data_IF_665847118294
#
_entry.id   IF_665847118294
#
_cell.length_a   1.000
_cell.length_b   1.000
_cell.length_c   1.000
_cell.angle_alpha   90.00
_cell.angle_beta   90.00
_cell.angle_gamma   90.00
#
_symmetry.space_group_name_H-M   'P 1'
#
loop_
_entity.id
_entity.type
_entity.pdbx_description
1 polymer ?
#
# COMPACT_ATOMS: atom_id res chain seq x y z
N UNK A 1 41.87 -6.42 53.84
CA UNK A 1 40.49 -5.72 52.41
C UNK A 1 41.03 -5.11 51.89
N UNK A 2 41.17 -4.81 50.50
CA UNK A 2 41.18 -3.58 50.11
C UNK A 2 39.62 -2.54 49.93
N UNK A 3 40.18 -1.63 50.63
CA UNK A 3 38.79 -0.63 50.77
C UNK A 3 38.93 0.69 50.00
N UNK A 4 38.42 1.12 49.03
CA UNK A 4 38.35 1.75 47.75
C UNK A 4 37.46 3.03 48.36
N UNK A 5 37.81 3.87 48.13
CA UNK A 5 37.26 5.33 48.53
C UNK A 5 37.05 5.72 46.94
N UNK A 6 36.03 5.83 46.69
CA UNK A 6 35.47 6.81 45.55
C UNK A 6 34.73 8.06 45.86
N UNK A 7 35.33 9.20 45.37
CA UNK A 7 34.96 10.58 45.77
C UNK A 7 33.47 11.02 45.42
N UNK A 8 32.64 11.76 46.00
CA UNK A 8 31.16 11.79 45.87
C UNK A 8 30.54 12.35 44.24
N UNK A 9 31.70 13.25 43.82
CA UNK A 9 31.91 13.87 42.63
C UNK A 9 31.81 12.81 41.96
N UNK A 10 32.85 11.76 41.58
CA UNK A 10 33.28 10.43 40.42
C UNK A 10 32.10 10.03 40.61
N UNK A 11 31.55 9.72 41.86
CA UNK A 11 30.19 8.85 41.78
C UNK A 11 28.63 9.47 41.07
N UNK A 12 29.02 10.81 41.63
CA UNK A 12 27.80 11.52 40.70
C UNK A 12 28.06 11.61 39.24
N UNK A 13 29.17 11.53 38.74
CA UNK A 13 29.63 11.85 37.17
C UNK A 13 29.28 10.20 36.42
N UNK A 14 29.47 9.35 37.25
CA UNK A 14 29.06 8.14 37.14
C UNK A 14 27.49 7.63 37.05
N UNK A 15 26.92 8.10 37.75
CA UNK A 15 25.24 7.92 37.57
C UNK A 15 24.66 8.44 36.58
N UNK A 16 25.24 10.15 36.09
CA UNK A 16 24.66 11.31 35.15
C UNK A 16 25.18 10.47 33.66
N UNK A 17 26.17 9.33 33.69
CA UNK A 17 26.96 8.97 32.27
C UNK A 17 25.99 7.87 32.06
N UNK A 18 25.44 7.13 32.77
CA UNK A 18 25.04 5.59 33.57
C UNK A 18 23.62 6.13 32.93
N UNK A 19 22.92 7.38 33.10
CA UNK A 19 21.46 8.03 33.43
C UNK A 19 21.30 8.20 31.48
N UNK A 20 22.47 9.06 31.26
CA UNK A 20 21.99 9.34 29.96
C UNK A 20 22.46 8.59 28.84
N UNK A 21 23.27 7.02 29.02
CA UNK A 21 23.70 5.64 28.43
C UNK A 21 22.03 4.97 28.74
N UNK A 22 21.72 4.96 29.81
CA UNK A 22 19.90 4.46 29.58
C UNK A 22 19.14 4.79 29.05
N UNK A 23 18.95 6.71 28.93
CA UNK A 23 18.21 7.16 27.85
C UNK A 23 18.36 7.27 26.31
N UNK A 24 19.46 6.80 25.92
CA UNK A 24 19.52 6.55 24.64
C UNK A 24 19.46 5.40 24.88
N UNK A 25 19.76 4.56 25.03
CA UNK A 25 19.38 2.89 24.92
C UNK A 25 17.88 2.35 24.85
N UNK A 26 17.18 3.22 25.71
CA UNK A 26 15.54 3.81 25.75
C UNK A 26 15.30 4.51 24.43
N UNK A 27 16.04 5.51 23.97
CA UNK A 27 15.66 6.22 22.48
C UNK A 27 15.56 5.21 21.48
N UNK A 28 16.90 4.66 21.44
CA UNK A 28 17.51 3.85 19.83
C UNK A 28 16.53 2.43 20.53
N UNK A 29 15.79 1.94 21.49
CA UNK A 29 14.88 0.85 21.60
C UNK A 29 13.44 1.00 21.01
N UNK A 30 13.36 2.31 21.33
CA UNK A 30 11.69 2.84 21.19
C UNK A 30 12.02 3.66 19.62
N UNK A 31 12.64 4.37 19.01
CA UNK A 31 12.33 4.99 17.88
C UNK A 31 13.82 4.17 16.73
N UNK A 32 14.69 3.81 17.33
CA UNK A 32 15.59 3.01 16.69
C UNK A 32 15.19 1.85 15.77
N UNK A 33 14.67 0.97 16.41
CA UNK A 33 13.79 -0.45 15.65
C UNK A 33 12.82 0.34 14.65
N UNK A 34 12.17 1.95 14.68
CA UNK A 34 11.62 1.82 13.19
C UNK A 34 12.57 2.73 12.26
N UNK A 35 13.80 3.44 12.58
CA UNK A 35 14.51 3.87 12.05
C UNK A 35 15.55 2.71 11.18
N UNK A 36 15.79 1.55 12.16
CA UNK A 36 16.60 0.39 11.49
C UNK A 36 15.67 -0.30 10.39
N UNK A 37 14.61 -0.41 11.06
CA UNK A 37 13.54 -0.80 9.45
C UNK A 37 13.49 -0.47 8.25
N UNK A 38 13.83 1.09 8.77
CA UNK A 38 13.74 1.77 7.03
C UNK A 38 14.93 1.54 6.03
N UNK A 39 15.89 1.02 6.97
CA UNK A 39 17.79 0.66 6.05
C UNK A 39 17.41 -0.74 6.09
N UNK A 40 17.17 -1.43 7.08
CA UNK A 40 17.10 -3.37 6.43
C UNK A 40 15.73 -3.76 6.00
N UNK A 41 15.10 -2.70 5.57
CA UNK A 41 14.18 -3.51 4.52
C UNK A 41 14.40 -3.46 2.94
N UNK A 42 15.44 -3.90 2.61
CA UNK A 42 16.41 -3.87 1.83
C UNK A 42 15.58 -4.48 0.22
N UNK A 43 14.31 -4.94 0.51
CA UNK A 43 13.46 -5.17 -0.51
C UNK A 43 12.45 -4.18 -0.72
N UNK A 44 12.04 -2.92 -0.77
CA UNK A 44 10.95 -2.11 -1.46
C UNK A 44 10.11 -3.23 -2.27
N UNK A 45 9.06 -3.58 -1.68
CA UNK A 45 7.88 -3.66 -2.73
C UNK A 45 7.72 -2.92 -3.47
N UNK A 46 7.87 -2.60 -4.82
CA UNK A 46 7.52 -2.11 -5.88
C UNK A 46 5.84 -2.30 -6.39
N UNK A 47 5.27 -1.40 -6.74
CA UNK A 47 3.61 -1.98 -7.74
C UNK A 47 4.43 -2.97 -9.11
N UNK A 48 3.86 -3.87 -9.07
CA UNK A 48 3.83 -4.44 -10.53
C UNK A 48 3.53 -3.29 -11.44
N UNK A 49 3.83 -2.87 -12.40
CA UNK A 49 3.96 -1.94 -13.82
C UNK A 49 4.34 -2.80 -14.82
N UNK A 50 4.99 -3.81 -15.02
CA UNK A 50 5.24 -4.76 -15.95
C UNK A 50 5.62 -5.74 -15.42
N UNK A 51 5.62 -7.32 -16.76
CA UNK A 51 6.19 -8.41 -15.82
C UNK A 51 6.92 -8.48 -17.20
N UNK A 52 8.04 -9.40 -16.79
CA UNK A 52 9.42 -9.67 -17.55
C UNK A 52 8.73 -11.17 -18.65
N UNK A 53 9.00 -10.82 -19.56
CA UNK A 53 8.25 -11.98 -20.78
C UNK A 53 9.21 -11.76 -21.92
N UNK A 54 9.10 -13.54 -22.42
CA UNK A 54 9.60 -13.36 -23.90
C UNK A 54 8.81 -13.65 -25.04
N UNK A 55 7.22 -13.28 -24.60
CA UNK A 55 6.54 -13.19 -25.31
C UNK A 55 5.90 -11.72 -25.57
N UNK A 56 5.55 -11.61 -27.58
CA UNK A 56 4.97 -10.45 -27.56
C UNK A 56 3.68 -10.38 -26.81
N UNK A 57 3.57 -10.01 -25.59
CA UNK A 57 2.35 -9.72 -25.15
C UNK A 57 1.83 -8.51 -24.66
N UNK A 58 0.96 -7.63 -24.09
CA UNK A 58 0.26 -6.94 -23.87
C UNK A 58 -0.88 -6.99 -22.74
N UNK A 59 -1.01 -5.98 -21.72
CA UNK A 59 -2.20 -6.51 -20.90
C UNK A 59 -3.20 -4.89 -21.00
N UNK A 60 -4.52 -5.05 -21.45
CA UNK A 60 -5.43 -3.67 -21.19
C UNK A 60 -6.20 -4.38 -20.47
N UNK A 61 -6.08 -2.71 -19.49
CA UNK A 61 -6.72 -2.39 -18.37
C UNK A 61 -7.02 -0.95 -18.17
N UNK A 62 -8.21 -0.85 -17.57
CA UNK A 62 -9.54 0.32 -17.37
C UNK A 62 -10.09 0.62 -16.35
N UNK A 63 -9.09 2.11 -16.34
CA UNK A 63 -9.80 2.64 -14.47
C UNK A 63 -10.94 3.17 -14.94
N UNK A 64 -12.17 2.18 -14.03
CA UNK A 64 -13.83 2.66 -14.19
C UNK A 64 -14.11 3.92 -13.24
N UNK A 65 -14.38 4.91 -12.84
CA UNK A 65 -14.47 6.16 -11.72
C UNK A 65 -15.69 7.28 -12.27
N UNK A 66 -16.09 7.41 -13.28
CA UNK A 66 -16.50 8.38 -13.81
C UNK A 66 -18.31 7.60 -14.15
N UNK A 67 -18.81 8.31 -15.48
CA UNK A 67 -20.24 7.88 -16.26
C UNK A 67 -19.88 6.61 -17.19
N UNK A 68 -20.87 5.86 -17.52
CA UNK A 68 -20.44 4.52 -18.19
C UNK A 68 -20.42 4.74 -19.90
N UNK A 69 -20.55 6.23 -20.69
CA UNK A 69 -20.16 6.32 -21.63
C UNK A 69 -19.93 5.47 -22.44
N UNK A 70 -18.47 5.22 -22.53
CA UNK A 70 -17.81 4.97 -23.41
C UNK A 70 -17.36 3.02 -22.97
N UNK A 71 -18.55 2.84 -21.92
CA UNK A 71 -18.18 1.35 -21.71
C UNK A 71 -18.73 0.37 -22.76
N UNK A 72 -19.33 0.91 -23.34
CA UNK A 72 -20.46 -0.25 -24.79
C UNK A 72 -19.72 -0.34 -25.64
N UNK A 73 -18.92 1.01 -26.25
CA UNK A 73 -18.11 0.92 -27.33
C UNK A 73 -16.60 -0.09 -27.12
N UNK A 74 -16.21 0.26 -25.62
CA UNK A 74 -14.90 -0.40 -25.38
C UNK A 74 -15.22 -1.96 -25.25
N UNK A 75 -16.32 -2.26 -25.01
CA UNK A 75 -17.02 -4.01 -24.87
C UNK A 75 -17.10 -4.38 -26.46
N UNK A 76 -17.66 -3.35 -26.98
CA UNK A 76 -17.57 -4.15 -28.39
C UNK A 76 -16.00 -4.07 -29.72
N UNK A 77 -15.52 -3.26 -29.03
CA UNK A 77 -14.28 -3.10 -29.47
C UNK A 77 -13.38 -4.43 -28.90
N UNK A 78 -13.50 -4.36 -28.25
CA UNK A 78 -13.10 -5.74 -27.00
C UNK A 78 -13.05 -6.89 -27.75
N UNK A 79 -14.63 -7.20 -27.70
CA UNK A 79 -15.15 -8.13 -28.42
C UNK A 79 -15.23 -8.64 -29.93
N UNK A 80 -14.63 -7.84 -30.77
CA UNK A 80 -14.47 -7.54 -31.73
C UNK A 80 -13.12 -8.50 -32.41
N UNK A 81 -12.09 -8.26 -31.20
CA UNK A 81 -11.08 -8.28 -31.45
C UNK A 81 -10.19 -9.66 -30.79
N UNK A 82 -11.74 -9.87 -30.23
CA UNK A 82 -11.70 -11.12 -28.88
C UNK A 82 -10.17 -11.10 -28.46
N UNK A 83 -10.42 -9.89 -27.55
CA UNK A 83 -9.25 -9.47 -26.48
C UNK A 83 -10.43 -9.33 -25.15
N UNK A 84 -9.42 -9.83 -23.97
CA UNK A 84 -9.98 -10.39 -22.92
C UNK A 84 -8.97 -8.78 -22.21
N UNK A 85 -9.44 -8.02 -21.10
CA UNK A 85 -8.80 -7.22 -20.60
C UNK A 85 -9.20 -7.00 -18.72
N UNK A 86 -8.45 -6.16 -17.94
CA UNK A 86 -9.21 -6.18 -16.18
C UNK A 86 -9.69 -4.62 -16.36
N UNK A 87 -10.50 -5.02 -15.74
CA UNK A 87 -11.52 -3.33 -15.35
C UNK A 87 -11.55 -3.23 -13.87
N UNK A 88 -10.64 -1.60 -13.62
CA UNK A 88 -10.69 -1.94 -11.86
C UNK A 88 -12.06 -0.87 -11.72
N UNK A 89 -12.17 -1.07 -10.82
CA UNK A 89 -14.10 -0.10 -10.76
C UNK A 89 -14.17 0.42 -9.54
N UNK A 90 -14.23 1.43 -9.28
CA UNK A 90 -14.92 2.14 -7.96
C UNK A 90 -15.99 1.71 -7.54
N UNK A 91 -16.21 1.26 -6.23
CA UNK A 91 -17.53 0.66 -5.42
C UNK A 91 -18.64 1.36 -5.97
N UNK A 92 -18.45 2.92 -5.58
CA UNK A 92 -19.26 4.28 -5.89
C UNK A 92 -20.29 3.42 -7.45
N UNK A 93 -19.18 3.34 -8.39
CA UNK A 93 -19.91 2.82 -9.56
C UNK A 93 -20.59 1.69 -9.58
N UNK A 94 -20.32 0.79 -8.83
CA UNK A 94 -20.71 -0.95 -9.00
C UNK A 94 -22.30 -0.43 -8.49
N UNK A 95 -22.33 0.19 -7.11
CA UNK A 95 -23.64 0.43 -6.37
C UNK A 95 -24.44 1.21 -7.89
N UNK A 96 -24.01 2.43 -8.69
CA UNK A 96 -24.55 3.35 -9.78
C UNK A 96 -24.87 2.22 -10.79
N UNK A 97 -23.88 1.37 -11.17
CA UNK A 97 -24.05 0.47 -12.82
C UNK A 97 -24.51 -1.19 -12.17
N UNK A 98 -24.69 -1.92 -11.61
CA UNK A 98 -24.60 -3.31 -11.07
C UNK A 98 -24.41 -3.96 -12.45
N UNK A 99 -25.46 -3.36 -13.46
CA UNK A 99 -25.81 -4.02 -14.60
C UNK A 99 -24.37 -4.16 -15.81
N UNK A 100 -24.13 -2.80 -15.70
CA UNK A 100 -22.99 -2.76 -16.47
C UNK A 100 -21.91 -3.33 -15.82
N UNK A 101 -21.61 -3.32 -14.79
CA UNK A 101 -20.58 -4.59 -14.11
C UNK A 101 -20.55 -6.07 -13.97
N UNK A 102 -22.23 -6.60 -13.91
CA UNK A 102 -22.29 -7.55 -14.77
C UNK A 102 -21.89 -7.91 -16.23
N UNK A 103 -22.19 -7.10 -16.99
CA UNK A 103 -22.37 -7.02 -18.28
C UNK A 103 -20.37 -7.17 -18.83
N UNK A 104 -19.94 -6.38 -17.80
CA UNK A 104 -18.30 -6.64 -18.36
C UNK A 104 -17.81 -7.96 -17.73
N UNK A 105 -18.25 -8.66 -16.81
CA UNK A 105 -18.20 -9.79 -16.09
C UNK A 105 -18.51 -11.14 -16.93
N UNK A 106 -19.63 -10.79 -17.52
CA UNK A 106 -20.30 -12.07 -18.06
C UNK A 106 -19.70 -12.15 -19.58
N UNK A 107 -19.13 -10.97 -19.88
CA UNK A 107 -18.57 -10.92 -21.41
C UNK A 107 -16.35 -11.36 -21.52
N UNK A 108 -16.66 -11.85 -20.26
CA UNK A 108 -15.58 -12.50 -19.83
C UNK A 108 -14.19 -11.79 -19.19
N UNK A 109 -14.72 -10.30 -18.73
CA UNK A 109 -13.36 -9.44 -18.67
C UNK A 109 -13.14 -9.60 -16.94
N UNK A 110 -12.29 -9.26 -16.32
CA UNK A 110 -11.50 -9.68 -15.00
C UNK A 110 -12.55 -8.05 -14.21
N UNK A 111 -12.70 -8.50 -13.33
CA UNK A 111 -12.52 -7.48 -12.71
C UNK A 111 -11.99 -6.71 -11.52
N UNK A 112 -11.57 -5.64 -11.56
CA UNK A 112 -10.22 -5.19 -10.12
C UNK A 112 -10.78 -4.37 -9.15
N UNK A 113 -10.57 -3.88 -8.12
CA UNK A 113 -10.80 -3.08 -6.94
C UNK A 113 -10.02 -1.76 -7.62
N UNK A 114 -10.21 -0.28 -7.63
CA UNK A 114 -10.03 0.68 -7.67
C UNK A 114 -10.60 1.38 -6.40
N UNK A 115 -10.75 1.18 -5.93
CA UNK A 115 -11.33 1.74 -4.27
C UNK A 115 -12.73 2.07 -4.13
N UNK A 116 -13.17 2.00 -2.96
CA UNK A 116 -14.51 2.74 -2.61
C UNK A 116 -15.13 3.88 -3.13
N UNK A 117 -14.71 4.76 -2.96
CA UNK A 117 -14.86 6.19 -3.10
C UNK A 117 -13.83 7.12 -4.12
N UNK A 118 -12.65 6.38 -4.54
CA UNK A 118 -11.47 7.36 -5.13
C UNK A 118 -10.81 8.33 -4.75
N UNK A 119 -10.46 8.25 -2.67
CA UNK A 119 -9.89 9.02 -2.51
C UNK A 119 -8.11 8.97 -2.44
N UNK A 120 -7.61 10.24 -2.31
CA UNK A 120 -5.73 9.80 -2.54
C UNK A 120 -5.42 9.11 -1.37
N UNK A 121 -4.95 8.40 -1.64
CA UNK A 121 -4.39 7.09 -0.58
C UNK A 121 -3.05 7.74 -0.07
N UNK A 122 -2.55 8.92 -0.85
CA UNK A 122 -1.21 9.30 0.10
C UNK A 122 -1.78 9.91 1.57
N UNK A 123 -3.33 10.49 1.45
CA UNK A 123 -3.49 11.41 2.57
C UNK A 123 -4.63 11.00 3.51
N UNK A 124 -5.15 9.62 3.45
CA UNK A 124 -5.73 8.81 4.20
C UNK A 124 -5.20 8.00 5.12
N UNK A 125 -5.72 7.81 6.37
CA UNK A 125 -5.44 6.69 7.19
C UNK A 125 -5.01 5.13 6.70
N UNK A 126 -4.42 4.53 7.25
CA UNK A 126 -4.40 3.38 7.01
C UNK A 126 -5.64 2.39 7.29
N UNK A 127 -6.34 2.63 8.15
CA UNK A 127 -7.61 2.14 8.92
C UNK A 127 -8.75 2.47 7.62
N UNK A 128 -8.96 3.79 6.64
CA UNK A 128 -9.50 4.00 5.99
C UNK A 128 -8.84 4.01 4.73
N UNK A 129 -7.72 3.21 4.03
CA UNK A 129 -7.70 2.38 3.56
C UNK A 129 -7.86 1.01 3.09
N UNK A 130 -7.76 0.84 4.12
CA UNK A 130 -8.53 -0.81 4.56
C UNK A 130 -9.96 -0.81 4.50
N UNK A 131 -10.82 0.72 4.96
CA UNK A 131 -12.14 0.71 4.38
C UNK A 131 -12.53 0.57 3.09
N UNK A 132 -11.48 0.84 2.15
CA UNK A 132 -11.52 1.51 0.57
C UNK A 132 -11.26 0.35 -0.03
N UNK A 133 -10.57 -0.64 0.46
CA UNK A 133 -10.12 -2.16 -0.11
C UNK A 133 -10.77 -2.69 -0.17
N UNK A 134 -11.50 -2.94 1.15
CA UNK A 134 -12.50 -4.60 1.86
C UNK A 134 -13.81 -4.34 1.28
N UNK A 135 -14.54 -2.73 1.39
CA UNK A 135 -15.81 -2.56 1.13
C UNK A 135 -15.67 -2.73 -0.19
N UNK A 136 -15.87 -4.00 -1.00
CA UNK A 136 -17.22 -4.44 -2.27
C UNK A 136 -17.72 -5.82 -1.92
#
# INVERSE_FOLDING_TARGET
MKVIFVPKKVLNNIILVLIMVLISITYSLTDGYKYANVFLKSQREIPIYSVDTNEKKISLTFDVAQDEGYIDEILNILDANNIRATFFIVGDWVDNYPGKVKEIYDKGHEIGNHSNSHPHFSKIQPEKMKQEILIL
#
